data_IF_297480736100
#
_entry.id   IF_297480736100
#
_cell.length_a   1.000
_cell.length_b   1.000
_cell.length_c   1.000
_cell.angle_alpha   90.00
_cell.angle_beta   90.00
_cell.angle_gamma   90.00
#
_symmetry.space_group_name_H-M   'P 1'
#
loop_
_entity.id
_entity.type
_entity.pdbx_description
1 polymer ?
#
# COMPACT_ATOMS: atom_id res chain seq x y z
N UNK A 1 60.86 15.25 -3.74
CA UNK A 1 60.68 14.20 -4.76
C UNK A 1 60.31 13.43 -4.04
N UNK A 2 59.18 13.19 -3.25
CA UNK A 2 58.20 12.21 -2.39
C UNK A 2 57.95 11.10 -3.00
N UNK A 3 58.41 10.18 -3.26
CA UNK A 3 57.69 8.33 -3.88
C UNK A 3 56.61 8.20 -3.06
N UNK A 4 55.38 7.89 -3.39
CA UNK A 4 54.37 7.07 -2.41
C UNK A 4 54.32 5.84 -3.04
N UNK A 5 54.68 4.71 -2.24
CA UNK A 5 54.37 3.49 -2.48
C UNK A 5 53.28 2.64 -2.40
N UNK A 6 52.27 2.49 -3.67
CA UNK A 6 51.21 1.82 -3.60
C UNK A 6 51.51 0.39 -3.29
N UNK A 7 51.14 0.33 -2.11
CA UNK A 7 51.14 -1.13 -1.37
C UNK A 7 49.65 -1.72 -1.68
N UNK A 8 49.71 -2.67 -2.70
CA UNK A 8 48.20 -3.43 -3.03
C UNK A 8 47.75 -3.55 -1.89
N UNK A 9 46.76 -3.16 -1.35
CA UNK A 9 45.24 -3.48 -0.74
C UNK A 9 43.92 -4.38 -1.19
N UNK A 10 44.51 -5.63 -1.07
CA UNK A 10 43.43 -6.65 -1.50
C UNK A 10 42.30 -6.37 -1.50
N UNK A 11 41.32 -5.43 -1.57
CA UNK A 11 40.32 -5.27 -1.50
C UNK A 11 39.43 -6.77 -1.79
N UNK A 12 38.81 -7.61 -0.96
CA UNK A 12 38.19 -8.60 -0.84
C UNK A 12 36.62 -7.93 -1.13
N UNK A 13 36.12 -8.44 -2.23
CA UNK A 13 34.79 -7.80 -2.58
C UNK A 13 34.01 -9.19 -1.95
N UNK A 14 33.31 -8.53 -1.04
CA UNK A 14 32.59 -9.54 -0.04
C UNK A 14 31.29 -9.19 -1.39
N UNK A 15 31.02 -11.03 -1.69
CA UNK A 15 29.95 -10.95 -2.43
C UNK A 15 28.89 -11.55 -1.90
N UNK A 16 28.00 -10.07 -1.67
CA UNK A 16 27.03 -9.91 -0.77
C UNK A 16 25.96 -10.66 -1.54
N UNK A 17 26.04 -11.84 -2.46
CA UNK A 17 24.64 -12.47 -3.25
C UNK A 17 24.47 -14.22 -2.93
N UNK A 18 25.75 -14.52 -1.71
CA UNK A 18 25.63 -15.57 -1.09
C UNK A 18 25.51 -15.48 0.38
N UNK A 19 24.97 -13.99 1.18
CA UNK A 19 24.01 -14.45 2.26
C UNK A 19 22.60 -15.12 2.05
N UNK A 20 22.71 -15.67 3.18
CA UNK A 20 21.49 -16.36 3.29
C UNK A 20 20.41 -15.30 3.79
N UNK A 21 19.34 -15.17 2.83
CA UNK A 21 17.86 -13.86 2.87
C UNK A 21 18.19 -13.94 4.11
N UNK A 22 18.33 -13.34 5.38
CA UNK A 22 17.88 -13.36 6.53
C UNK A 22 16.73 -12.89 6.06
N UNK A 23 15.63 -13.92 6.91
CA UNK A 23 14.27 -13.69 7.20
C UNK A 23 14.34 -12.95 7.80
N UNK A 24 13.68 -12.09 7.46
CA UNK A 24 13.51 -10.67 8.49
C UNK A 24 12.91 -11.31 9.90
N UNK A 25 13.23 -10.75 10.83
CA UNK A 25 12.35 -11.31 12.05
C UNK A 25 11.01 -11.30 12.16
N UNK A 26 9.96 -11.96 11.76
CA UNK A 26 8.48 -11.76 11.80
C UNK A 26 7.96 -11.01 12.88
N UNK A 27 8.04 -9.35 13.03
CA UNK A 27 8.02 -8.51 13.87
C UNK A 27 6.60 -9.14 14.31
N UNK A 28 6.91 -9.93 15.45
CA UNK A 28 5.47 -10.09 16.07
C UNK A 28 5.31 -8.77 16.83
N UNK A 29 5.33 -7.81 16.37
CA UNK A 29 4.68 -6.01 17.26
C UNK A 29 3.65 -6.40 17.70
N UNK A 30 4.03 -6.37 19.10
CA UNK A 30 2.77 -6.14 20.06
C UNK A 30 1.88 -5.38 19.85
N UNK A 31 0.64 -5.65 19.17
CA UNK A 31 -0.29 -4.26 18.88
C UNK A 31 -0.36 -4.17 20.34
N UNK A 32 -0.01 -2.69 20.63
CA UNK A 32 -0.66 -1.74 21.65
C UNK A 32 -1.92 -1.94 21.89
N UNK A 33 -2.63 -2.33 23.41
CA UNK A 33 -3.83 -2.10 23.50
C UNK A 33 -4.15 -0.16 24.36
N UNK A 34 -5.22 0.04 24.24
CA UNK A 34 -5.80 1.21 24.78
C UNK A 34 -6.65 0.66 25.25
N UNK A 35 -6.79 1.07 26.74
CA UNK A 35 -8.39 1.31 27.55
C UNK A 35 -9.31 2.50 27.22
N UNK A 36 -10.30 2.10 27.19
CA UNK A 36 -11.72 2.93 27.11
C UNK A 36 -12.25 2.86 28.45
N UNK A 37 -12.39 4.21 29.14
CA UNK A 37 -13.39 4.38 30.56
C UNK A 37 -14.52 5.10 29.98
N UNK A 38 -15.74 4.00 30.14
CA UNK A 38 -17.04 4.89 29.84
C UNK A 38 -17.87 5.03 31.15
N UNK A 39 -18.84 5.64 31.07
CA UNK A 39 -19.93 5.43 32.27
C UNK A 39 -20.37 4.02 32.33
N UNK A 40 -19.69 2.99 31.24
CA UNK A 40 -20.69 1.58 31.42
C UNK A 40 -19.30 0.56 31.92
N UNK A 41 -18.02 1.17 31.99
CA UNK A 41 -17.21 -0.02 32.33
C UNK A 41 -16.16 -0.17 31.58
N UNK A 42 -15.06 -0.07 31.60
CA UNK A 42 -13.38 -0.06 30.96
C UNK A 42 -14.09 -1.53 29.67
N UNK A 43 -13.24 -0.87 28.46
CA UNK A 43 -13.09 -1.90 27.18
C UNK A 43 -11.12 -1.59 26.92
N UNK A 44 -11.11 -2.41 26.75
CA UNK A 44 -9.81 -2.86 26.46
C UNK A 44 -9.95 -3.03 24.69
N UNK A 45 -9.03 -1.93 23.29
CA UNK A 45 -9.12 -2.40 22.40
C UNK A 45 -7.65 -2.15 21.69
N UNK A 46 -7.01 -2.81 20.68
CA UNK A 46 -5.83 -2.49 20.02
C UNK A 46 -6.38 -1.65 19.32
N UNK A 47 -4.68 -0.73 19.40
CA UNK A 47 -4.84 0.62 18.63
C UNK A 47 -5.38 0.78 17.32
N UNK A 48 -5.41 -0.48 16.59
CA UNK A 48 -5.83 -0.21 14.91
C UNK A 48 -7.85 -0.46 15.15
N UNK A 49 -8.19 -1.12 16.14
CA UNK A 49 -9.96 -0.85 16.71
C UNK A 49 -10.27 -0.09 16.86
N UNK A 50 -9.58 0.61 17.75
CA UNK A 50 -10.04 2.00 18.33
C UNK A 50 -9.43 2.76 17.41
N UNK A 51 -8.67 2.92 16.40
CA UNK A 51 -7.96 3.89 15.35
C UNK A 51 -9.75 3.71 14.40
N UNK A 52 -10.31 2.26 14.02
CA UNK A 52 -10.88 1.99 13.18
C UNK A 52 -12.69 2.84 13.75
N UNK A 53 -12.72 2.94 15.18
CA UNK A 53 -14.08 3.92 15.44
C UNK A 53 -13.95 4.78 15.21
N UNK A 54 -13.06 5.43 14.81
CA UNK A 54 -12.75 7.18 14.55
C UNK A 54 -12.37 7.08 13.19
N UNK A 55 -12.94 5.95 12.23
CA UNK A 55 -13.00 5.87 10.83
C UNK A 55 -12.04 6.31 10.38
N UNK A 56 -10.78 5.75 10.86
CA UNK A 56 -9.26 5.88 10.39
C UNK A 56 -8.82 4.10 10.32
N UNK A 57 -8.34 4.01 8.90
CA UNK A 57 -7.62 3.07 8.36
C UNK A 57 -6.60 3.13 7.99
N UNK A 58 -5.59 2.09 7.96
CA UNK A 58 -4.08 1.44 7.93
C UNK A 58 -4.10 0.98 6.73
N UNK A 59 -3.47 1.35 5.83
CA UNK A 59 -3.10 0.57 4.54
C UNK A 59 -1.47 1.04 4.21
N UNK A 60 -0.54 -0.54 4.85
CA UNK A 60 0.90 -0.35 5.49
C UNK A 60 1.26 -1.48 4.68
N UNK A 61 2.33 -1.73 4.06
CA UNK A 61 3.26 -2.89 3.34
C UNK A 61 2.52 -3.07 1.97
N UNK A 62 3.06 -3.97 1.40
CA UNK A 62 2.70 -4.53 0.08
C UNK A 62 0.96 -4.89 -0.20
N UNK A 63 0.74 -4.65 -1.02
CA UNK A 63 -0.80 -5.13 -1.61
C UNK A 63 -0.72 -6.13 -2.06
N UNK A 64 -1.78 -7.20 -1.39
CA UNK A 64 -1.85 -8.69 -1.58
C UNK A 64 -3.12 -8.95 -1.53
N UNK A 65 -3.95 -10.29 -1.92
CA UNK A 65 -5.50 -10.30 -2.01
C UNK A 65 -5.87 -10.52 -0.26
N UNK A 66 -5.13 -10.45 0.71
CA UNK A 66 -5.48 -10.71 2.17
C UNK A 66 -5.64 -9.49 2.70
N UNK A 67 -4.58 -8.34 2.55
CA UNK A 67 -4.47 -6.61 3.04
C UNK A 67 -5.45 -6.44 2.05
N UNK A 68 -5.63 -6.49 0.95
CA UNK A 68 -7.33 -6.03 -0.09
C UNK A 68 -8.69 -6.38 0.80
N UNK A 69 -8.57 -7.59 1.29
CA UNK A 69 -10.16 -7.91 1.02
C UNK A 69 -10.29 -7.31 2.85
N UNK A 70 -9.23 -7.00 3.78
CA UNK A 70 -9.20 -6.27 5.23
C UNK A 70 -9.86 -4.83 5.09
N UNK A 71 -9.10 -3.95 4.09
CA UNK A 71 -9.29 -2.79 3.82
C UNK A 71 -11.03 -2.29 2.93
N UNK A 72 -11.32 -3.12 2.32
CA UNK A 72 -12.27 -3.20 1.74
C UNK A 72 -13.50 -3.77 2.78
N UNK A 73 -13.76 -4.90 3.59
CA UNK A 73 -14.07 -5.26 4.64
C UNK A 73 -14.40 -3.70 5.57
N UNK A 74 -13.32 -3.08 6.10
CA UNK A 74 -13.36 -1.74 7.12
C UNK A 74 -14.36 -0.89 5.96
N UNK A 75 -14.07 -1.09 4.87
CA UNK A 75 -14.20 0.76 4.33
C UNK A 75 -16.42 0.38 4.24
N UNK A 76 -16.87 -1.19 3.89
CA UNK A 76 -17.91 -1.46 4.13
C UNK A 76 -18.35 -1.56 5.12
N UNK A 77 -17.73 -1.78 6.48
CA UNK A 77 -17.86 -1.80 7.77
C UNK A 77 -18.23 0.19 8.25
N UNK A 78 -17.57 0.38 7.48
CA UNK A 78 -17.14 2.49 8.24
C UNK A 78 -18.58 2.70 7.11
N UNK A 79 -19.17 2.63 6.39
CA UNK A 79 -19.96 3.03 5.81
C UNK A 79 -21.47 2.29 6.00
N UNK A 80 -21.54 1.05 6.75
CA UNK A 80 -22.86 0.60 7.20
C UNK A 80 -23.24 0.99 8.32
N UNK A 81 -21.84 1.60 9.60
CA UNK A 81 -22.35 2.39 10.42
C UNK A 81 -22.62 3.95 10.13
N UNK A 82 -21.69 4.83 9.47
CA UNK A 82 -22.62 5.98 8.93
C UNK A 82 -22.15 6.05 7.64
N UNK A 83 -23.17 6.71 6.62
CA UNK A 83 -22.56 6.40 4.63
C UNK A 83 -22.36 8.00 4.79
N UNK A 84 -22.84 9.34 6.07
CA UNK A 84 -22.66 10.06 5.83
C UNK A 84 -21.32 11.01 6.48
N UNK A 85 -20.21 10.69 7.01
CA UNK A 85 -18.89 10.58 7.62
C UNK A 85 -18.04 10.17 6.62
N UNK A 86 -16.85 10.89 6.53
CA UNK A 86 -15.62 10.72 5.77
C UNK A 86 -15.09 9.67 6.78
N UNK A 87 -14.39 8.84 5.76
CA UNK A 87 -13.24 7.92 6.07
C UNK A 87 -11.85 8.23 5.93
N UNK A 88 -10.89 8.07 6.46
CA UNK A 88 -9.56 8.17 6.27
C UNK A 88 -8.83 6.82 6.20
N UNK A 89 -8.14 7.05 5.16
CA UNK A 89 -7.29 5.98 4.36
C UNK A 89 -5.78 6.35 4.75
N UNK A 90 -4.96 6.23 5.55
CA UNK A 90 -3.27 6.59 5.71
C UNK A 90 -2.66 5.04 4.89
N UNK A 91 -1.96 5.97 3.84
CA UNK A 91 -1.00 4.77 3.03
C UNK A 91 0.45 5.26 3.29
N UNK A 92 0.70 3.50 3.42
CA UNK A 92 2.19 3.21 3.61
C UNK A 92 2.35 2.12 2.76
N UNK A 93 3.01 2.26 1.49
CA UNK A 93 2.85 0.94 0.75
C UNK A 93 3.56 1.44 -0.51
N UNK A 94 4.87 0.18 -0.73
CA UNK A 94 5.19 0.18 -1.85
C UNK A 94 4.48 -0.73 -3.17
N UNK A 95 3.15 -0.56 -3.35
CA UNK A 95 2.29 -1.04 -4.32
C UNK A 95 2.29 -2.75 -4.09
N UNK A 96 1.57 -3.36 -4.88
CA UNK A 96 1.51 -4.82 -5.51
C UNK A 96 1.14 -5.15 -6.59
N UNK A 97 -0.03 -5.99 -5.73
CA UNK A 97 -0.76 -6.88 -7.23
C UNK A 97 -1.51 -5.87 -7.57
N UNK A 98 -2.26 -5.45 -8.33
CA UNK A 98 -3.14 -4.80 -9.37
C UNK A 98 -4.42 -4.90 -9.16
N UNK A 99 -5.06 -6.55 -9.08
CA UNK A 99 -6.25 -6.55 -8.99
C UNK A 99 -6.86 -6.45 -7.80
N UNK A 100 -5.93 -6.50 -6.58
CA UNK A 100 -6.14 -6.27 -4.90
C UNK A 100 -6.11 -5.01 -5.00
N UNK A 101 -5.60 -4.13 -5.85
CA UNK A 101 -5.43 -2.75 -5.74
C UNK A 101 -6.68 -2.32 -5.57
N UNK A 102 -7.20 -2.58 -7.36
CA UNK A 102 -8.27 -2.25 -7.86
C UNK A 102 -9.51 -2.56 -7.33
N UNK A 103 -9.65 -3.77 -6.47
CA UNK A 103 -11.00 -4.18 -5.34
C UNK A 103 -10.63 -2.76 -4.49
N UNK A 104 -10.02 -2.23 -3.45
CA UNK A 104 -9.69 -1.30 -2.75
C UNK A 104 -10.17 -0.16 -3.74
N UNK A 105 -9.77 0.15 -4.87
CA UNK A 105 -9.64 1.66 -5.67
C UNK A 105 -11.42 1.25 -5.78
N UNK A 106 -11.91 0.27 -6.73
CA UNK A 106 -13.23 0.50 -6.76
C UNK A 106 -14.26 0.31 -5.86
N UNK A 107 -13.60 -0.19 -4.68
CA UNK A 107 -15.14 -0.06 -3.50
C UNK A 107 -14.93 1.32 -2.57
N UNK A 108 -13.65 2.13 -2.64
CA UNK A 108 -13.17 3.39 -1.93
C UNK A 108 -14.83 4.52 -3.39
N UNK A 109 -14.29 4.10 -4.28
CA UNK A 109 -15.58 4.81 -5.65
C UNK A 109 -16.89 4.26 -5.51
N UNK A 110 -17.24 3.00 -5.04
CA UNK A 110 -18.34 2.87 -4.95
C UNK A 110 -19.62 2.95 -3.37
N UNK A 111 -18.66 3.14 -2.00
CA UNK A 111 -19.53 3.38 -0.72
C UNK A 111 -19.45 5.08 -1.10
N UNK A 112 -20.68 5.52 -0.70
CA UNK A 112 -21.30 6.53 -0.45
C UNK A 112 -20.25 7.43 0.50
N UNK A 113 -19.78 7.27 1.74
CA UNK A 113 -18.70 8.36 2.16
C UNK A 113 -17.79 8.56 1.33
N UNK A 114 -17.37 9.69 1.91
CA UNK A 114 -16.13 10.32 1.02
C UNK A 114 -14.61 9.47 1.67
N UNK A 115 -13.94 9.37 0.64
CA UNK A 115 -12.46 8.60 1.33
C UNK A 115 -11.45 9.99 1.00
N UNK A 116 -10.55 10.26 2.44
CA UNK A 116 -9.70 11.02 2.45
C UNK A 116 -8.57 9.94 2.56
N UNK A 117 -7.63 10.32 1.59
CA UNK A 117 -6.17 9.62 1.68
C UNK A 117 -5.17 10.39 2.22
N UNK A 118 -4.13 9.95 2.76
CA UNK A 118 -3.17 10.38 3.57
C UNK A 118 -1.54 9.96 3.50
N UNK A 119 -0.83 10.20 2.49
CA UNK A 119 0.23 9.48 2.02
C UNK A 119 1.54 9.77 3.44
N UNK A 120 1.26 8.36 4.68
CA UNK A 120 2.43 8.64 5.15
C UNK A 120 3.97 8.02 5.38
N UNK A 121 4.73 7.91 4.60
CA UNK A 121 5.63 7.81 4.20
C UNK A 121 6.14 7.21 2.93
N UNK A 122 5.44 6.29 2.26
CA UNK A 122 5.19 5.91 0.65
C UNK A 122 3.94 5.72 0.06
N UNK A 123 3.84 6.43 -0.91
CA UNK A 123 2.76 5.25 -2.02
C UNK A 123 2.80 5.36 -3.31
N UNK A 124 3.37 4.50 -3.74
CA UNK A 124 4.16 3.87 -4.74
C UNK A 124 3.38 3.13 -6.03
N UNK A 125 3.59 2.56 -7.19
CA UNK A 125 2.80 1.74 -8.08
C UNK A 125 1.42 1.63 -7.68
N UNK A 126 0.70 0.60 -7.35
CA UNK A 126 -0.88 0.98 -6.84
C UNK A 126 -0.84 1.42 -6.35
N UNK A 127 -0.28 1.65 -4.61
CA UNK A 127 -0.48 2.55 -3.30
C UNK A 127 -0.37 3.98 -4.43
N UNK A 128 -0.17 4.27 -4.92
CA UNK A 128 -0.33 5.82 -5.52
C UNK A 128 -1.50 5.96 -6.25
N UNK A 129 -2.13 4.57 -6.87
CA UNK A 129 -3.53 4.85 -7.67
C UNK A 129 -3.93 4.99 -6.64
N UNK A 130 -4.19 3.95 -5.43
CA UNK A 130 -5.04 4.48 -4.55
C UNK A 130 -5.10 5.41 -3.83
N UNK A 131 -4.46 6.09 -3.25
CA UNK A 131 -3.92 7.42 -2.91
C UNK A 131 -4.86 8.45 -3.49
N UNK A 132 -3.94 8.28 -4.71
CA UNK A 132 -5.10 9.21 -6.07
C UNK A 132 -6.50 9.06 -5.89
N UNK A 133 -6.70 8.16 -5.85
CA UNK A 133 -8.25 7.38 -6.27
C UNK A 133 -9.40 8.08 -4.46
N UNK A 134 -8.74 8.62 -3.63
CA UNK A 134 -9.23 9.51 -2.79
C UNK A 134 -10.16 10.79 -3.44
N UNK A 135 -11.09 11.01 -3.02
CA UNK A 135 -12.10 12.40 -2.59
C UNK A 135 -11.06 13.64 -3.00
N UNK A 136 -12.12 14.11 -4.39
CA UNK A 136 -11.05 15.34 -4.55
C UNK A 136 -11.35 16.37 -3.91
N UNK A 137 -10.03 16.88 -3.74
CA UNK A 137 -9.83 17.68 -2.69
C UNK A 137 -9.13 17.45 -0.63
N UNK A 138 -9.74 15.91 -0.53
CA UNK A 138 -9.18 15.51 0.50
C UNK A 138 -8.11 14.02 0.16
N UNK A 139 -6.88 14.50 -0.88
CA UNK A 139 -5.90 13.97 -1.07
C UNK A 139 -4.58 14.58 -0.31
N UNK A 140 -3.82 13.71 0.57
CA UNK A 140 -3.11 14.49 1.25
C UNK A 140 -1.49 13.45 1.25
N UNK A 141 -0.38 14.06 1.37
CA UNK A 141 0.52 13.68 1.66
C UNK A 141 2.05 14.26 2.88
N UNK A 142 2.05 13.86 3.67
CA UNK A 142 3.40 14.26 4.48
C UNK A 142 4.17 14.76 4.00
N UNK A 143 4.95 15.57 4.38
CA UNK A 143 6.40 16.77 3.71
C UNK A 143 7.25 15.94 3.54
N UNK A 144 8.00 14.63 4.03
CA UNK A 144 8.95 13.88 3.90
C UNK A 144 8.04 12.42 2.66
N UNK A 145 6.76 12.26 2.64
CA UNK A 145 6.14 11.34 1.94
C UNK A 145 6.64 11.54 0.64
N UNK A 146 6.48 9.60 -0.03
CA UNK A 146 7.42 9.57 -1.17
C UNK A 146 6.03 9.03 -2.44
N UNK A 147 5.79 9.82 -3.25
CA UNK A 147 4.72 9.06 -4.65
C UNK A 147 5.39 8.38 -5.20
N UNK A 148 5.58 7.66 -5.91
CA UNK A 148 5.96 7.06 -7.33
C UNK A 148 4.89 6.08 -8.31
N UNK A 149 4.96 6.94 -8.98
CA UNK A 149 3.72 6.38 -10.50
C UNK A 149 4.89 5.55 -11.60
N UNK A 150 4.52 4.32 -11.75
CA UNK A 150 4.96 3.74 -12.95
C UNK A 150 4.04 2.77 -13.78
N UNK A 151 4.54 2.16 -14.71
CA UNK A 151 3.76 1.14 -15.52
C UNK A 151 3.71 0.30 -14.76
N UNK A 152 2.13 -1.11 -15.29
CA UNK A 152 2.93 -2.16 -14.61
C UNK A 152 3.44 -3.14 -15.40
N UNK A 153 4.23 -3.74 -14.48
CA UNK A 153 5.25 -5.10 -15.19
C UNK A 153 4.96 -6.42 -15.27
N UNK A 154 5.03 -6.94 -15.92
CA UNK A 154 5.20 -8.90 -15.96
C UNK A 154 5.51 -9.35 -16.75
N UNK A 155 6.17 -10.64 -16.27
CA UNK A 155 7.05 -11.59 -17.53
C UNK A 155 6.35 -12.62 -17.26
N UNK A 156 5.85 -13.48 -18.73
CA UNK A 156 5.21 -14.70 -18.75
C UNK A 156 6.15 -15.57 -19.49
N UNK A 157 5.98 -16.74 -19.01
CA UNK A 157 6.28 -17.78 -20.06
C UNK A 157 5.43 -19.08 -20.00
N UNK A 158 5.73 -19.50 -21.17
CA UNK A 158 4.45 -20.65 -22.37
C UNK A 158 4.49 -20.33 -23.75
N UNK A 159 3.51 -21.29 -23.78
CA UNK A 159 3.34 -21.66 -25.52
C UNK A 159 2.75 -19.69 -26.22
N UNK A 160 3.43 -19.64 -26.97
CA UNK A 160 3.28 -18.22 -27.82
C UNK A 160 1.94 -17.85 -27.99
N UNK A 161 0.85 -18.70 -28.24
CA UNK A 161 -0.48 -18.16 -27.46
C UNK A 161 -0.80 -17.37 -25.69
N UNK A 162 -0.42 -18.27 -25.17
CA UNK A 162 -0.64 -17.83 -23.51
C UNK A 162 0.22 -16.51 -23.67
N UNK A 163 1.23 -16.49 -24.41
CA UNK A 163 2.08 -15.09 -24.29
C UNK A 163 1.50 -13.96 -24.86
N UNK A 164 0.75 -14.24 -26.05
CA UNK A 164 -0.16 -13.04 -26.88
C UNK A 164 -1.40 -13.03 -25.48
N UNK A 165 -1.93 -13.78 -25.19
CA UNK A 165 -3.63 -13.40 -24.12
C UNK A 165 -2.90 -12.37 -23.11
N UNK A 166 -1.73 -12.66 -22.15
CA UNK A 166 -1.12 -12.26 -21.15
C UNK A 166 -0.80 -11.14 -21.65
N UNK A 167 -0.05 -10.99 -22.69
CA UNK A 167 0.43 -9.53 -23.30
C UNK A 167 -0.80 -8.28 -23.43
N UNK A 168 -2.14 -8.81 -24.26
CA UNK A 168 -2.69 -8.31 -24.21
C UNK A 168 -3.99 -7.63 -22.85
N UNK A 169 -3.73 -8.84 -21.85
CA UNK A 169 -4.16 -8.26 -20.28
C UNK A 169 -3.40 -6.78 -19.97
N UNK A 170 -2.27 -7.71 -19.92
CA UNK A 170 -0.80 -6.65 -19.19
C UNK A 170 -1.78 -4.60 -20.29
N UNK A 171 -1.82 -4.68 -21.23
CA UNK A 171 -1.70 -3.79 -22.31
C UNK A 171 -2.97 -2.81 -21.54
N UNK A 172 -4.08 -4.10 -21.01
CA UNK A 172 -5.66 -3.99 -20.94
C UNK A 172 -5.47 -3.24 -19.46
N UNK A 173 -4.87 -3.47 -18.63
CA UNK A 173 -4.79 -3.02 -17.09
C UNK A 173 -3.74 -1.93 -17.47
N UNK A 174 -2.55 -1.58 -18.14
CA UNK A 174 -1.98 -0.49 -18.26
C UNK A 174 -3.19 1.46 -18.65
N UNK A 175 -4.03 0.56 -19.66
CA UNK A 175 -4.77 1.72 -20.33
C UNK A 175 -6.30 1.81 -19.26
N UNK A 176 -6.25 0.94 -18.74
CA UNK A 176 -7.10 1.44 -17.23
C UNK A 176 -6.84 1.87 -16.45
N UNK A 177 -5.45 1.59 -15.81
CA UNK A 177 -4.97 2.01 -14.49
C UNK A 177 -4.65 4.10 -15.05
N UNK A 178 -3.94 3.98 -16.22
CA UNK A 178 -4.42 5.19 -17.13
C UNK A 178 -5.47 6.04 -16.76
N UNK A 179 -6.74 5.39 -17.37
CA UNK A 179 -7.93 6.31 -17.31
C UNK A 179 -8.24 6.77 -16.21
N UNK A 180 -8.21 5.56 -14.66
CA UNK A 180 -8.15 6.20 -13.48
C UNK A 180 -7.71 7.23 -13.06
N UNK A 181 -6.25 7.56 -13.33
CA UNK A 181 -5.29 8.23 -13.06
C UNK A 181 -5.92 9.90 -13.60
N UNK A 182 -6.33 9.61 -14.59
CA UNK A 182 -6.74 11.18 -15.95
C UNK A 182 -8.17 11.34 -15.35
N UNK A 183 -9.09 10.56 -14.37
CA UNK A 183 -10.39 11.17 -14.23
C UNK A 183 -9.92 11.53 -12.31
N UNK A 184 -8.79 11.57 -11.56
CA UNK A 184 -8.93 12.04 -10.74
C UNK A 184 -8.73 13.32 -10.29
#
# INVERSE_FOLDING_TARGET
MIRVDHTDRGDTVTDYSKQPALTAPQNLGLVPMVIETTGRGERAYDIYSRLLKERVIFMVGQIVDHMANLVVAQLLYLESENPDKDIHLYVNSPGGEVNAGLAIYDTMQFIRPDVSTVCTGQAASMGAVILAGGTSEKRFALPHSRIMIHQPWGGFQGQATDIDIHAKEILRIRERLNLSLIHI
#
